data_IF_936480228095
#
_entry.id   IF_936480228095
#
_cell.length_a   1.000
_cell.length_b   1.000
_cell.length_c   1.000
_cell.angle_alpha   90.00
_cell.angle_beta   90.00
_cell.angle_gamma   90.00
#
_symmetry.space_group_name_H-M   'P 1'
#
loop_
_entity.id
_entity.type
_entity.pdbx_description
1 polymer ?
#
# COMPACT_ATOMS: atom_id res chain seq x y z
N UNK A 1 -8.27 -5.47 3.93
CA UNK A 1 -8.50 -4.48 2.73
C UNK A 1 -9.45 -3.44 3.48
N UNK A 2 -10.79 -3.42 3.66
CA UNK A 2 -11.74 -2.25 4.02
C UNK A 2 -10.68 -0.92 5.07
N UNK A 3 -10.22 -1.50 6.00
CA UNK A 3 -9.65 -0.61 7.12
C UNK A 3 -9.03 0.05 6.27
N UNK A 4 -7.88 0.45 5.49
CA UNK A 4 -6.75 0.98 5.01
C UNK A 4 -7.40 1.53 3.89
N UNK A 5 -8.71 1.64 3.22
CA UNK A 5 -9.43 2.64 2.61
C UNK A 5 -9.96 3.71 3.46
N UNK A 6 -9.60 3.52 4.65
CA UNK A 6 -9.76 4.97 5.70
C UNK A 6 -8.68 5.82 5.58
N UNK A 7 -7.44 5.45 4.42
CA UNK A 7 -6.58 6.28 3.97
C UNK A 7 -7.18 7.26 2.57
N UNK A 8 -6.78 6.13 1.84
CA UNK A 8 -7.35 6.05 0.35
C UNK A 8 -7.33 4.83 -0.45
N UNK A 9 -7.41 4.53 -1.69
CA UNK A 9 -8.12 3.41 -2.22
C UNK A 9 -6.41 2.79 -2.36
N UNK A 10 -5.13 3.50 -3.26
CA UNK A 10 -4.08 3.51 -2.94
C UNK A 10 -3.28 3.20 -2.01
N UNK A 11 -3.45 3.18 -1.08
CA UNK A 11 -3.23 3.11 0.84
C UNK A 11 -3.54 1.49 1.23
N UNK A 12 -4.29 1.09 0.67
CA UNK A 12 -4.77 -0.75 0.53
C UNK A 12 -4.06 -0.85 -0.55
N UNK A 13 -3.51 -0.86 -1.83
CA UNK A 13 -2.84 -1.39 -2.81
C UNK A 13 -1.78 -1.56 -2.42
N UNK A 14 -0.53 -0.33 -1.74
CA UNK A 14 0.24 -0.11 -1.56
C UNK A 14 1.02 -1.29 -0.39
N UNK A 15 -0.20 -1.98 0.44
CA UNK A 15 0.12 -2.79 1.18
C UNK A 15 -0.16 -4.21 0.49
N UNK A 16 -0.90 -4.56 0.12
CA UNK A 16 -1.22 -5.58 -1.12
C UNK A 16 -0.30 -5.81 -1.53
N UNK A 17 0.24 -4.23 -2.82
CA UNK A 17 1.71 -5.02 -3.21
C UNK A 17 3.08 -5.85 -2.97
N UNK A 18 3.01 -4.59 -1.27
CA UNK A 18 4.25 -5.02 -0.92
C UNK A 18 4.43 -6.53 -0.90
N UNK A 19 3.14 -7.22 0.08
CA UNK A 19 3.20 -8.39 1.01
C UNK A 19 3.15 -9.41 -0.31
N UNK A 20 2.24 -9.05 -1.54
CA UNK A 20 2.95 -9.99 -2.42
C UNK A 20 4.34 -9.77 -3.27
N UNK A 21 4.73 -9.11 -3.28
CA UNK A 21 5.90 -8.77 -3.79
C UNK A 21 7.17 -9.68 -2.62
N UNK A 22 6.78 -9.52 -1.78
CA UNK A 22 7.57 -10.05 -0.57
C UNK A 22 7.35 -11.41 -0.60
N UNK A 23 5.98 -12.12 -0.96
CA UNK A 23 5.99 -13.29 -0.85
C UNK A 23 6.79 -13.77 -2.24
N UNK A 24 6.35 -13.56 -3.46
CA UNK A 24 6.94 -13.44 -4.95
C UNK A 24 8.92 -13.45 -4.52
N UNK A 25 9.37 -13.09 -3.38
CA UNK A 25 10.29 -13.09 -3.15
C UNK A 25 11.21 -11.44 -4.42
N UNK A 26 10.73 -10.41 -4.67
CA UNK A 26 10.61 -9.73 -5.69
C UNK A 26 11.22 -8.61 -4.94
N UNK A 27 11.26 -8.31 -4.03
CA UNK A 27 11.90 -7.59 -3.04
C UNK A 27 12.30 -8.25 -1.56
N UNK A 28 13.46 -7.45 -1.24
CA UNK A 28 13.96 -7.57 0.41
C UNK A 28 12.83 -7.98 1.22
N UNK A 29 12.99 -8.73 2.13
CA UNK A 29 12.40 -9.03 3.45
C UNK A 29 12.78 -7.85 4.47
N UNK A 30 11.90 -7.19 5.53
CA UNK A 30 12.07 -6.69 6.48
C UNK A 30 13.53 -5.01 5.95
N UNK A 31 13.39 -4.95 5.00
CA UNK A 31 14.03 -3.69 4.44
C UNK A 31 13.08 -2.64 4.16
N UNK A 32 13.13 -0.79 3.63
CA UNK A 32 12.45 -0.42 3.22
C UNK A 32 12.61 -0.35 1.77
N UNK A 33 11.17 -0.01 1.55
CA UNK A 33 10.72 -0.03 0.23
C UNK A 33 9.73 0.67 0.06
N UNK A 34 9.83 1.44 -1.54
CA UNK A 34 8.94 2.75 -1.68
C UNK A 34 7.70 1.81 -2.43
N UNK A 35 6.51 2.05 -1.67
CA UNK A 35 5.51 1.20 -2.68
C UNK A 35 4.49 2.10 -3.02
N UNK A 36 3.49 2.04 -4.40
CA UNK A 36 2.91 3.06 -4.90
C UNK A 36 2.01 2.45 -5.76
N UNK A 37 0.85 2.66 -5.25
CA UNK A 37 -0.71 2.77 -5.73
C UNK A 37 -1.71 3.67 -5.95
N UNK A 38 -2.30 3.25 -6.47
CA UNK A 38 -4.00 4.39 -6.31
C UNK A 38 -5.49 3.71 -6.65
N UNK A 39 -6.20 4.44 -7.29
CA UNK A 39 -7.33 4.19 -7.61
C UNK A 39 -7.89 3.86 -8.89
N UNK A 40 -8.30 2.73 -9.57
CA UNK A 40 -8.97 2.62 -10.91
C UNK A 40 -7.78 2.24 -11.40
N UNK A 41 -7.08 3.42 -12.41
CA UNK A 41 -6.24 3.49 -13.39
C UNK A 41 -4.72 4.15 -13.01
N UNK A 42 -4.92 4.91 -11.86
CA UNK A 42 -4.48 5.60 -11.63
C UNK A 42 -3.04 5.52 -10.86
N UNK A 43 -1.97 6.47 -10.28
CA UNK A 43 -1.19 6.06 -8.70
C UNK A 43 -1.70 7.36 -8.50
N UNK A 44 -1.70 8.03 -7.10
CA UNK A 44 -2.24 8.50 -6.15
C UNK A 44 -2.00 8.29 -4.82
N UNK A 45 -0.85 7.46 -4.41
CA UNK A 45 -0.50 7.44 -3.42
C UNK A 45 1.03 6.32 -3.19
N UNK A 46 1.62 6.84 -2.12
CA UNK A 46 3.28 6.31 -2.37
C UNK A 46 3.67 6.49 -0.72
N UNK A 47 4.15 4.98 -0.54
CA UNK A 47 4.43 4.81 0.97
C UNK A 47 5.91 4.71 1.18
N UNK A 48 6.56 4.61 2.11
CA UNK A 48 7.52 3.61 2.46
C UNK A 48 7.12 2.98 3.23
N UNK A 49 7.68 1.52 2.86
CA UNK A 49 6.76 0.03 3.69
C UNK A 49 7.97 -0.83 4.58
N UNK A 50 8.12 -1.11 5.23
CA UNK A 50 8.77 -2.37 6.19
C UNK A 50 8.24 -3.15 5.26
N UNK A 51 8.77 -4.25 4.31
CA UNK A 51 8.25 -5.41 4.17
C UNK A 51 8.02 -6.63 5.04
N UNK A 52 7.35 -7.06 4.51
CA UNK A 52 6.76 -8.20 5.09
C UNK A 52 5.95 -9.33 4.71
N UNK A 53 5.95 -11.00 5.12
CA UNK A 53 5.35 -12.36 4.11
C UNK A 53 4.14 -12.02 4.67
N UNK A 54 3.00 -12.87 4.16
CA UNK A 54 2.14 -12.88 4.44
C UNK A 54 1.19 -13.38 5.42
N UNK A 55 2.35 -14.08 5.77
CA UNK A 55 2.58 -14.84 6.95
C UNK A 55 2.97 -14.16 8.01
N UNK A 56 3.43 -13.07 8.35
CA UNK A 56 3.78 -11.98 9.17
C UNK A 56 3.75 -10.49 8.78
N UNK A 57 2.20 -10.91 8.54
CA UNK A 57 1.55 -9.73 7.99
C UNK A 57 1.42 -8.20 9.18
N UNK A 58 1.54 -8.73 10.29
CA UNK A 58 1.74 -7.29 11.31
C UNK A 58 2.87 -6.88 11.75
N UNK A 59 3.84 -7.90 10.80
CA UNK A 59 5.30 -7.09 11.26
C UNK A 59 5.58 -6.01 9.85
N UNK A 60 4.79 -5.91 8.97
CA UNK A 60 4.95 -4.59 8.03
C UNK A 60 4.93 -3.40 8.93
N UNK A 61 5.34 -2.20 8.79
CA UNK A 61 5.87 -1.40 9.36
C UNK A 61 5.40 0.40 7.97
N UNK A 62 4.50 1.05 7.98
CA UNK A 62 4.46 2.03 7.57
C UNK A 62 4.87 2.99 8.09
N UNK A 63 6.53 3.49 7.35
CA UNK A 63 7.16 4.81 7.80
C UNK A 63 6.77 6.13 7.33
N UNK A 64 6.39 6.19 6.06
CA UNK A 64 6.40 7.39 5.82
C UNK A 64 5.22 7.36 4.36
N UNK A 65 4.07 8.56 4.38
CA UNK A 65 3.20 8.64 3.58
C UNK A 65 3.70 9.79 2.42
N UNK A 66 4.52 9.61 1.58
CA UNK A 66 5.33 10.38 0.58
C UNK A 66 4.27 11.10 -0.11
N UNK A 67 3.11 10.69 -0.96
CA UNK A 67 1.99 11.14 -1.08
C UNK A 67 0.31 10.58 -1.07
N UNK A 68 -0.86 11.03 -0.79
CA UNK A 68 -1.85 10.75 -0.97
C UNK A 68 -2.67 11.62 -1.06
N UNK A 69 -4.06 10.85 -1.79
CA UNK A 69 -5.29 12.44 -2.08
C UNK A 69 -5.21 12.78 -0.83
N UNK A 70 -5.85 14.21 -1.06
CA UNK A 70 -6.84 14.92 0.50
C UNK A 70 -7.59 14.78 0.78
N UNK A 71 -8.44 14.50 -0.32
CA UNK A 71 -10.05 13.54 -0.12
C UNK A 71 -9.90 12.63 -0.69
N UNK A 72 -10.96 11.44 -0.41
CA UNK A 72 -11.01 10.13 -1.34
C UNK A 72 -12.21 11.13 -2.40
N UNK A 73 -11.53 9.73 -3.59
CA UNK A 73 -12.42 9.98 -4.57
C UNK A 73 -13.68 8.92 -4.19
N UNK A 74 -14.79 8.97 -4.18
CA UNK A 74 -16.24 8.14 -3.88
C UNK A 74 -16.56 7.61 -4.99
N UNK A 75 -15.90 6.97 -5.61
CA UNK A 75 -16.31 5.96 -6.55
C UNK A 75 -18.03 6.49 -6.95
N UNK A 76 -18.12 7.21 -8.05
CA UNK A 76 -19.45 7.11 -8.33
C UNK A 76 -20.24 5.94 -8.52
N UNK A 77 -21.42 6.00 -7.61
CA UNK A 77 -22.27 4.34 -8.29
C UNK A 77 -23.09 4.83 -9.76
N UNK A 78 -22.00 4.29 -9.97
CA UNK A 78 -23.08 4.11 -11.71
C UNK A 78 -24.31 3.21 -11.31
#
# INVERSE_FOLDING_TARGET
ANVLRLFSQGMKVCLEIAVMAADAGAIPIGENVIAVGGQGRWADTAIIIKSANSTAFFDLDIGEILAKPISKRIPRKE
#
